data_IF_116802672971
#
_entry.id   IF_116802672971
#
_cell.length_a   1.000
_cell.length_b   1.000
_cell.length_c   1.000
_cell.angle_alpha   90.00
_cell.angle_beta   90.00
_cell.angle_gamma   90.00
#
_symmetry.space_group_name_H-M   'P 1'
#
loop_
_entity.id
_entity.type
_entity.pdbx_description
1 polymer ?
#
# COMPACT_ATOMS: atom_id res chain seq x y z
N UNK A 1 17.09 -7.44 -16.47
CA UNK A 1 17.08 -6.15 -15.38
C UNK A 1 17.13 -5.18 -16.07
N UNK A 2 17.27 -4.75 -17.36
CA UNK A 2 16.63 -3.43 -17.61
C UNK A 2 15.70 -2.97 -17.76
N UNK A 3 14.25 -4.13 -17.55
CA UNK A 3 12.87 -3.86 -17.77
C UNK A 3 12.02 -3.78 -16.19
N UNK A 4 12.74 -4.66 -15.30
CA UNK A 4 12.63 -4.36 -13.94
C UNK A 4 13.18 -2.71 -13.24
N UNK A 5 14.13 -2.27 -13.93
CA UNK A 5 15.02 -1.14 -12.97
C UNK A 5 14.03 -0.07 -13.55
N UNK A 6 13.85 -0.35 -14.71
CA UNK A 6 12.09 1.11 -15.73
C UNK A 6 11.22 0.81 -14.92
N UNK A 7 10.83 -0.12 -14.40
CA UNK A 7 9.51 -0.66 -13.57
C UNK A 7 9.59 0.49 -12.35
N UNK A 8 10.39 0.07 -11.59
CA UNK A 8 11.03 0.57 -10.13
C UNK A 8 11.36 2.45 -10.44
N UNK A 9 12.04 2.38 -11.65
CA UNK A 9 11.76 3.95 -11.91
C UNK A 9 10.68 4.81 -11.81
N UNK A 10 10.10 3.80 -12.66
CA UNK A 10 8.53 4.76 -13.07
C UNK A 10 7.58 4.29 -11.55
N UNK A 11 7.82 3.32 -11.06
CA UNK A 11 7.03 3.45 -9.25
C UNK A 11 7.55 4.62 -8.82
N UNK A 12 8.62 4.89 -8.28
CA UNK A 12 9.14 5.79 -7.68
C UNK A 12 9.00 7.19 -8.19
N UNK A 13 8.89 7.75 -9.40
CA UNK A 13 8.91 8.74 -10.24
C UNK A 13 6.99 9.54 -9.46
N UNK A 14 6.29 7.82 -9.84
CA UNK A 14 4.97 8.23 -9.64
C UNK A 14 4.41 8.42 -8.29
N UNK A 15 3.09 9.15 -7.52
CA UNK A 15 2.96 9.10 -6.46
C UNK A 15 2.80 7.41 -5.43
N UNK A 16 3.04 7.88 -4.45
CA UNK A 16 3.47 8.87 -3.18
C UNK A 16 4.53 8.92 -3.39
N UNK A 17 6.11 8.85 -3.76
CA UNK A 17 7.45 9.02 -3.95
C UNK A 17 7.51 9.91 -4.52
N UNK A 18 7.50 10.54 -5.42
CA UNK A 18 7.70 11.73 -6.15
C UNK A 18 8.92 12.06 -6.40
N UNK A 19 10.04 11.05 -6.90
CA UNK A 19 11.35 11.20 -7.19
C UNK A 19 11.54 11.65 -8.75
N UNK A 20 12.58 11.72 -9.35
CA UNK A 20 13.34 11.84 -9.92
C UNK A 20 14.23 11.25 -10.52
N UNK A 21 14.41 9.95 -10.82
CA UNK A 21 15.19 9.21 -11.09
C UNK A 21 15.09 8.87 -12.80
N UNK A 22 16.22 8.30 -13.54
CA UNK A 22 16.46 7.99 -15.13
C UNK A 22 17.20 6.91 -14.60
N UNK A 23 17.67 6.24 -15.55
CA UNK A 23 18.30 4.63 -15.40
C UNK A 23 19.52 5.39 -15.19
N UNK A 24 20.53 5.97 -15.58
CA UNK A 24 21.73 6.32 -15.05
C UNK A 24 21.60 7.01 -13.76
N UNK A 25 21.39 7.85 -13.34
CA UNK A 25 21.08 8.05 -11.53
C UNK A 25 20.76 7.24 -10.70
N UNK A 26 19.85 6.65 -11.33
CA UNK A 26 19.29 5.31 -10.39
C UNK A 26 20.12 4.12 -9.81
N UNK A 27 21.23 3.72 -11.19
CA UNK A 27 21.87 2.17 -11.59
C UNK A 27 23.38 3.16 -11.02
N UNK A 28 23.61 4.82 -10.91
CA UNK A 28 24.85 4.84 -10.12
C UNK A 28 24.66 5.72 -8.81
N UNK A 29 23.72 5.10 -8.12
CA UNK A 29 23.23 5.44 -6.42
C UNK A 29 24.19 4.74 -5.83
N UNK A 30 24.85 5.27 -4.95
CA UNK A 30 25.70 4.80 -3.80
C UNK A 30 24.98 3.72 -3.05
N UNK A 31 24.85 2.77 -2.44
CA UNK A 31 24.54 1.46 -1.83
C UNK A 31 24.03 2.26 0.00
N UNK A 32 24.36 3.31 0.11
CA UNK A 32 23.46 4.09 1.25
C UNK A 32 23.01 4.74 0.87
N UNK A 33 22.53 5.15 -0.40
CA UNK A 33 21.05 6.37 -0.96
C UNK A 33 20.63 4.75 -1.01
N UNK A 34 20.98 3.80 -2.12
CA UNK A 34 19.75 3.01 -2.07
C UNK A 34 18.81 2.48 -1.40
N UNK A 35 19.77 1.92 -0.15
CA UNK A 35 18.86 1.36 1.18
C UNK A 35 18.32 2.38 1.47
N UNK A 36 18.46 3.74 1.55
CA UNK A 36 17.48 4.58 1.84
C UNK A 36 16.55 4.90 0.89
N UNK A 37 16.48 4.80 -0.07
CA UNK A 37 14.98 4.26 -0.90
C UNK A 37 14.19 2.92 -0.70
N UNK A 38 15.56 2.16 -0.50
CA UNK A 38 14.08 0.72 -0.04
C UNK A 38 13.17 1.36 1.29
N UNK A 39 13.71 1.72 2.09
CA UNK A 39 13.57 2.05 3.61
C UNK A 39 12.45 3.69 3.43
N UNK A 40 12.68 4.63 2.15
CA UNK A 40 11.65 4.89 2.29
C UNK A 40 10.17 4.71 1.71
N UNK A 41 10.35 2.96 0.80
CA UNK A 41 9.49 2.36 0.57
C UNK A 41 8.62 1.56 1.22
N UNK A 42 9.77 0.93 2.43
CA UNK A 42 8.89 0.48 3.48
C UNK A 42 7.89 1.29 4.60
N UNK A 43 8.72 2.90 4.50
CA UNK A 43 8.14 3.93 5.59
C UNK A 43 7.03 4.26 5.06
N UNK A 44 6.62 4.15 3.47
CA UNK A 44 5.16 4.52 3.08
C UNK A 44 3.98 2.99 3.33
N UNK A 45 4.73 1.83 2.90
CA UNK A 45 3.81 0.76 3.50
C UNK A 45 3.61 1.09 5.22
N UNK A 46 4.50 1.06 5.86
CA UNK A 46 4.07 1.19 7.41
C UNK A 46 5.15 2.23 8.07
N UNK A 47 4.29 3.09 8.49
CA UNK A 47 4.92 4.53 9.27
C UNK A 47 6.25 4.24 10.40
N UNK A 48 6.17 3.10 10.95
CA UNK A 48 7.08 2.54 12.26
C UNK A 48 8.90 2.68 11.46
N UNK A 49 8.88 2.77 9.58
CA UNK A 49 10.09 2.39 9.09
C UNK A 49 10.79 3.94 8.93
N UNK A 50 9.76 4.88 9.68
CA UNK A 50 10.37 6.16 9.20
C UNK A 50 11.58 6.62 9.86
N UNK A 51 12.41 5.94 10.01
CA UNK A 51 13.91 6.20 10.37
C UNK A 51 14.68 6.54 9.38
N UNK A 52 15.50 7.47 9.37
CA UNK A 52 16.89 7.74 8.72
C UNK A 52 17.93 6.60 8.77
N UNK A 53 17.99 5.67 7.56
CA UNK A 53 19.02 4.49 7.87
C UNK A 53 20.17 4.88 8.44
N UNK A 54 21.01 6.21 8.09
CA UNK A 54 22.06 6.94 9.29
C UNK A 54 21.99 6.94 10.52
N UNK A 55 20.97 6.63 11.13
CA UNK A 55 20.50 6.74 12.81
C UNK A 55 20.54 5.30 13.21
N UNK A 56 20.43 4.65 12.44
CA UNK A 56 20.59 2.83 12.65
C UNK A 56 21.52 2.30 12.93
N UNK A 57 22.59 1.57 13.53
CA UNK A 57 23.61 0.85 12.84
C UNK A 57 23.00 -0.49 12.09
N UNK A 58 23.57 -0.90 11.13
CA UNK A 58 22.65 -1.74 10.14
C UNK A 58 22.56 -3.06 10.29
N UNK A 59 23.06 -3.69 11.09
CA UNK A 59 22.59 -5.02 12.02
C UNK A 59 21.08 -4.65 12.84
N UNK A 60 20.75 -3.20 12.70
CA UNK A 60 19.49 -3.18 13.44
C UNK A 60 18.21 -3.17 12.67
N UNK A 61 19.03 -2.04 11.31
CA UNK A 61 18.46 -2.11 10.21
C UNK A 61 17.90 -3.14 9.79
N UNK A 62 18.61 -4.06 9.68
CA UNK A 62 18.78 -6.04 8.90
C UNK A 62 17.61 -5.93 9.60
N UNK A 63 17.34 -6.44 11.05
CA UNK A 63 17.44 -7.11 11.35
C UNK A 63 14.99 -6.62 11.50
N UNK A 64 15.32 -5.07 11.68
CA UNK A 64 13.44 -4.57 11.41
C UNK A 64 13.47 -5.05 10.23
N UNK A 65 14.27 -4.62 9.24
CA UNK A 65 14.00 -5.22 7.61
C UNK A 65 13.16 -6.29 7.78
N UNK A 66 14.15 -7.43 8.13
CA UNK A 66 13.11 -9.14 7.73
C UNK A 66 12.16 -9.65 8.88
N UNK A 67 11.83 -8.49 9.58
CA UNK A 67 10.58 -8.55 10.48
C UNK A 67 9.38 -7.97 9.86
N UNK A 68 10.28 -7.09 8.90
CA UNK A 68 8.77 -6.49 7.93
C UNK A 68 8.40 -7.07 6.75
N UNK A 69 9.68 -7.86 6.40
CA UNK A 69 9.01 -8.90 4.95
C UNK A 69 8.72 -9.83 5.79
N UNK A 70 8.97 -10.45 6.72
CA UNK A 70 8.27 -11.35 7.72
C UNK A 70 6.77 -11.73 7.79
N UNK A 71 6.22 -10.13 8.01
CA UNK A 71 5.25 -9.90 8.30
C UNK A 71 4.57 -9.61 6.93
N UNK A 72 5.28 -8.97 5.62
CA UNK A 72 4.86 -8.70 4.21
C UNK A 72 4.96 -10.34 3.58
N UNK A 73 4.76 -11.48 4.82
CA UNK A 73 5.24 -13.19 3.98
C UNK A 73 6.23 -12.73 2.73
N UNK A 74 6.88 -12.06 2.80
CA UNK A 74 7.94 -12.16 1.48
C UNK A 74 8.82 -13.58 1.52
N UNK A 75 9.09 -14.09 0.61
CA UNK A 75 9.60 -15.54 0.71
C UNK A 75 11.39 -15.48 0.45
N UNK A 76 11.81 -15.46 1.74
CA UNK A 76 13.12 -14.91 2.37
C UNK A 76 14.21 -16.48 1.95
N UNK A 77 15.34 -16.39 1.57
CA UNK A 77 16.05 -17.46 1.01
C UNK A 77 16.39 -18.55 1.78
N UNK A 78 16.45 -19.62 1.53
CA UNK A 78 16.70 -20.59 2.46
C UNK A 78 17.60 -21.17 2.39
N UNK A 79 18.74 -20.99 3.73
CA UNK A 79 19.61 -21.73 3.90
C UNK A 79 20.60 -22.46 3.02
N UNK A 80 21.78 -21.85 2.70
CA UNK A 80 22.17 -21.02 2.82
C UNK A 80 22.83 -19.82 2.34
N UNK A 81 21.73 -19.26 1.33
CA UNK A 81 21.65 -18.20 0.80
C UNK A 81 21.19 -17.04 1.56
N UNK A 82 20.70 -17.25 2.90
CA UNK A 82 19.80 -16.40 3.94
C UNK A 82 21.27 -15.35 4.68
N UNK A 83 22.32 -15.78 4.31
CA UNK A 83 23.41 -15.14 5.26
C UNK A 83 23.99 -14.56 4.23
N UNK A 84 23.95 -14.50 2.59
CA UNK A 84 24.09 -13.55 1.51
C UNK A 84 23.14 -12.78 0.85
N UNK A 85 21.62 -13.03 1.69
CA UNK A 85 20.91 -12.42 1.36
C UNK A 85 20.96 -11.04 2.50
N UNK A 86 21.55 -11.67 3.84
CA UNK A 86 21.35 -10.35 5.12
C UNK A 86 22.73 -9.53 4.50
N UNK A 87 24.02 -9.87 3.81
CA UNK A 87 25.31 -9.41 3.84
C UNK A 87 24.55 -8.75 2.93
N UNK A 88 24.17 -8.90 1.64
CA UNK A 88 23.37 -8.12 0.61
C UNK A 88 22.84 -7.00 0.96
N UNK A 89 21.98 -7.33 2.01
CA UNK A 89 20.62 -6.04 2.57
C UNK A 89 21.66 -4.95 3.44
N UNK A 90 22.63 -5.40 3.69
CA UNK A 90 23.96 -4.47 5.09
C UNK A 90 24.11 -3.78 3.98
N UNK A 91 24.88 -4.49 3.20
CA UNK A 91 25.84 -3.51 2.02
C UNK A 91 25.12 -2.98 1.14
N UNK A 92 24.20 -3.25 0.36
CA UNK A 92 23.24 -2.60 -0.09
C UNK A 92 23.82 -2.82 -1.93
N UNK A 93 23.31 -4.13 -1.69
CA UNK A 93 24.05 -4.87 -3.10
C UNK A 93 22.59 -4.87 -4.04
N UNK A 94 22.80 -4.27 -5.00
CA UNK A 94 22.05 -4.12 -5.97
C UNK A 94 21.11 -5.23 -6.85
N UNK A 95 21.63 -6.72 -6.24
CA UNK A 95 21.57 -7.90 -6.99
C UNK A 95 20.25 -8.09 -5.97
N UNK A 96 20.53 -7.65 -4.82
CA UNK A 96 19.34 -8.30 -3.42
C UNK A 96 18.10 -6.94 -3.57
N UNK A 97 18.63 -5.80 -3.58
CA UNK A 97 18.49 -4.70 -2.67
C UNK A 97 16.93 -4.38 -4.41
N UNK A 98 17.38 -4.57 -5.75
CA UNK A 98 16.41 -4.37 -7.01
C UNK A 98 15.00 -5.16 -6.99
N UNK A 99 15.55 -6.47 -7.15
CA UNK A 99 14.14 -7.67 -6.72
C UNK A 99 12.98 -7.11 -5.60
N UNK A 100 13.89 -6.81 -4.50
CA UNK A 100 13.44 -6.25 -3.20
C UNK A 100 12.15 -5.44 -3.18
N UNK A 101 12.82 -3.96 -4.31
CA UNK A 101 12.36 -2.63 -4.53
C UNK A 101 10.84 -3.18 -5.58
N UNK A 102 11.16 -3.84 -6.54
CA UNK A 102 9.91 -4.39 -7.61
C UNK A 102 8.96 -5.19 -6.53
N UNK A 103 9.05 -6.23 -6.02
CA UNK A 103 8.30 -7.03 -4.82
C UNK A 103 7.17 -5.94 -4.34
N UNK A 104 7.74 -5.24 -3.35
CA UNK A 104 7.30 -3.82 -2.79
C UNK A 104 6.42 -3.05 -3.57
N UNK A 105 6.96 -2.24 -4.83
CA UNK A 105 6.45 -1.24 -5.24
C UNK A 105 5.23 -1.82 -6.09
N UNK A 106 5.27 -3.03 -6.44
CA UNK A 106 4.21 -4.18 -7.34
C UNK A 106 2.84 -4.37 -6.58
N UNK A 107 2.92 -4.34 -5.33
CA UNK A 107 2.32 -5.03 -4.06
C UNK A 107 1.93 -4.33 -2.98
N UNK A 108 2.23 -2.27 -3.35
CA UNK A 108 1.99 -1.64 -2.11
C UNK A 108 0.54 -1.59 -1.92
N UNK A 109 -0.75 -1.33 -2.67
CA UNK A 109 -1.70 -1.77 -1.47
C UNK A 109 -2.21 -2.82 -0.63
N UNK A 110 -1.89 -3.93 -1.34
CA UNK A 110 -1.69 -5.07 -0.55
C UNK A 110 -0.75 -5.07 0.77
N UNK A 111 0.62 -4.73 0.57
CA UNK A 111 1.06 -4.44 1.52
C UNK A 111 0.66 -3.65 2.93
N UNK A 112 0.38 -2.65 2.38
CA UNK A 112 -0.17 -1.36 3.45
C UNK A 112 -1.45 -2.28 4.19
N UNK A 113 -2.61 -2.96 3.88
CA UNK A 113 -3.62 -3.54 4.29
C UNK A 113 -2.58 -4.00 5.31
N UNK A 114 -1.80 -5.02 4.64
CA UNK A 114 -1.00 -6.05 5.10
C UNK A 114 -0.69 -5.45 6.98
N UNK A 115 0.53 -4.51 6.35
CA UNK A 115 0.82 -3.53 7.60
C UNK A 115 -0.09 -3.36 8.68
N UNK A 116 -1.08 -2.64 8.37
CA UNK A 116 -2.26 -2.18 8.91
C UNK A 116 -3.14 -3.39 9.84
N UNK A 117 -3.28 -4.77 9.17
CA UNK A 117 -3.55 -5.63 9.96
C UNK A 117 -2.58 -6.46 10.78
N UNK A 118 -1.60 -6.47 10.67
CA UNK A 118 -0.19 -6.58 11.35
C UNK A 118 -0.32 -6.16 13.11
N UNK A 119 -0.68 -4.55 13.00
CA UNK A 119 -0.48 -3.65 14.26
C UNK A 119 -1.40 -4.44 14.88
N UNK A 120 -2.54 -5.12 14.78
CA UNK A 120 -3.78 -5.43 15.81
C UNK A 120 -3.59 -6.89 15.59
N UNK A 121 -3.09 -7.87 14.77
CA UNK A 121 -3.01 -9.28 14.55
C UNK A 121 -2.05 -9.83 15.08
N UNK A 122 -0.58 -9.55 15.45
CA UNK A 122 0.27 -9.88 15.54
C UNK A 122 -0.02 -10.18 16.96
N UNK A 123 0.14 -11.51 17.82
CA UNK A 123 0.19 -11.59 19.33
C UNK A 123 1.26 -11.01 20.05
N UNK A 124 0.93 -9.52 20.98
CA UNK A 124 2.16 -9.28 21.89
C UNK A 124 2.03 -11.08 22.91
N UNK A 125 3.28 -11.19 23.16
CA UNK A 125 3.51 -11.71 24.44
C UNK A 125 2.78 -11.42 25.71
N UNK A 126 1.98 -11.53 26.43
CA UNK A 126 2.13 -10.83 28.17
C UNK A 126 1.94 -11.93 28.75
N UNK A 127 3.46 -11.31 29.38
CA UNK A 127 3.79 -12.11 30.83
C UNK A 127 2.93 -12.62 31.47
N UNK A 128 2.88 -14.21 32.18
CA UNK A 128 2.25 -14.74 32.70
C UNK A 128 1.27 -14.25 33.71
N UNK A 129 2.29 -13.01 34.74
CA UNK A 129 1.69 -12.53 35.55
C UNK A 129 0.79 -11.10 35.48
N UNK A 130 0.31 -10.60 33.95
CA UNK A 130 -0.32 -10.17 33.44
C UNK A 130 -1.67 -10.75 32.95
N UNK A 131 -1.65 -12.02 33.12
CA UNK A 131 -2.68 -13.19 32.03
C UNK A 131 -3.95 -12.34 32.44
N UNK A 132 -4.21 -11.89 33.64
CA UNK A 132 -6.13 -12.01 34.44
C UNK A 132 -7.17 -11.54 33.29
N UNK A 133 -6.79 -11.15 32.18
CA UNK A 133 -7.71 -10.74 31.15
C UNK A 133 -7.13 -11.08 29.99
N UNK A 134 -6.50 -12.26 29.92
CA UNK A 134 -6.56 -13.22 28.42
C UNK A 134 -7.75 -13.07 27.00
N UNK A 135 -8.90 -13.57 27.78
CA UNK A 135 -10.62 -13.74 27.44
C UNK A 135 -10.99 -12.41 26.79
N UNK A 136 -10.44 -11.19 27.13
CA UNK A 136 -10.55 -10.14 26.83
C UNK A 136 -10.28 -9.57 25.64
N UNK A 137 -8.89 -9.92 25.64
CA UNK A 137 -7.78 -9.91 24.80
C UNK A 137 -8.17 -10.36 23.04
N UNK A 138 -8.34 -11.19 23.45
CA UNK A 138 -8.74 -12.70 22.71
C UNK A 138 -10.27 -11.99 21.78
N UNK A 139 -11.05 -11.87 22.62
CA UNK A 139 -12.68 -11.52 22.22
C UNK A 139 -12.17 -9.93 21.57
N UNK A 140 -11.26 -9.16 21.86
CA UNK A 140 -11.38 -7.89 20.95
C UNK A 140 -11.03 -8.39 20.22
N UNK A 141 -9.25 -9.22 19.63
CA UNK A 141 -9.15 -9.27 18.32
C UNK A 141 -10.03 -10.03 17.70
N UNK A 142 -10.77 -11.09 18.43
CA UNK A 142 -12.02 -11.48 17.25
C UNK A 142 -13.15 -10.42 16.41
N UNK A 143 -13.22 -9.68 18.01
CA UNK A 143 -14.45 -8.24 16.99
C UNK A 143 -13.95 -7.41 16.24
N UNK A 144 -12.65 -7.23 16.25
CA UNK A 144 -11.48 -6.52 15.23
C UNK A 144 -11.73 -7.26 13.67
N UNK A 145 -11.49 -8.65 13.75
CA UNK A 145 -11.47 -9.33 12.87
C UNK A 145 -12.80 -9.52 12.01
N UNK A 146 -14.03 -9.41 12.61
CA UNK A 146 -15.50 -9.45 12.23
C UNK A 146 -15.78 -8.05 11.74
N UNK A 147 -15.45 -7.06 12.76
CA UNK A 147 -15.91 -5.88 12.24
C UNK A 147 -15.20 -5.73 10.77
N UNK A 148 -14.01 -5.66 10.77
CA UNK A 148 -13.46 -5.49 9.84
C UNK A 148 -13.58 -6.21 8.55
N UNK A 149 -13.87 -7.16 8.55
CA UNK A 149 -14.54 -8.12 7.07
C UNK A 149 -15.56 -7.53 6.75
N UNK A 150 -16.43 -6.98 7.41
CA UNK A 150 -17.47 -6.69 7.29
C UNK A 150 -17.73 -5.10 6.27
N UNK A 151 -16.66 -4.27 6.79
CA UNK A 151 -15.91 -3.07 6.78
C UNK A 151 -15.70 -3.40 5.24
N UNK A 152 -14.76 -4.36 5.25
CA UNK A 152 -14.19 -4.92 3.55
C UNK A 152 -15.40 -5.27 2.76
N UNK A 153 -16.23 -6.15 2.87
CA UNK A 153 -17.86 -6.40 2.37
C UNK A 153 -18.19 -5.24 1.85
N UNK A 154 -18.42 -4.15 2.57
CA UNK A 154 -19.25 -2.87 2.19
C UNK A 154 -18.44 -2.22 1.16
N UNK A 155 -17.21 -1.91 1.02
CA UNK A 155 -15.82 -1.02 0.76
C UNK A 155 -16.12 -1.79 -0.69
N UNK A 156 -16.01 -3.01 -0.85
CA UNK A 156 -15.98 -3.34 -2.20
C UNK A 156 -17.40 -3.66 -3.10
N UNK A 157 -18.47 -3.82 -1.82
CA UNK A 157 -19.93 -3.84 -2.70
C UNK A 157 -20.19 -2.70 -3.66
N UNK A 158 -19.33 -2.74 -4.48
CA UNK A 158 -20.24 -2.14 -5.91
C UNK A 158 -20.46 -0.77 -6.11
N UNK A 159 -21.51 -0.31 -5.35
CA UNK A 159 -21.86 1.01 -5.28
C UNK A 159 -21.23 1.91 -4.39
N UNK A 160 -20.74 2.80 -4.96
CA UNK A 160 -20.18 3.80 -4.46
C UNK A 160 -21.56 4.77 -4.03
N UNK A 161 -21.54 6.01 -3.09
CA UNK A 161 -22.39 7.09 -3.09
C UNK A 161 -22.30 7.93 -4.24
N UNK A 162 -20.76 8.24 -4.83
CA UNK A 162 -20.29 9.01 -5.68
C UNK A 162 -20.67 8.83 -6.97
N UNK A 163 -21.35 7.39 -7.18
CA UNK A 163 -21.37 6.70 -8.88
C UNK A 163 -22.65 6.50 -9.00
N UNK A 164 -23.86 6.61 -7.42
CA UNK A 164 -25.55 6.87 -7.16
C UNK A 164 -25.30 8.40 -7.22
N UNK A 165 -24.70 9.12 -6.96
CA UNK A 165 -24.57 10.76 -7.50
C UNK A 165 -24.63 10.96 -8.40
N UNK A 166 -23.77 10.59 -9.38
CA UNK A 166 -23.14 10.77 -10.69
C UNK A 166 -24.49 10.10 -11.35
N UNK A 167 -25.13 8.94 -11.43
CA UNK A 167 -26.66 8.74 -11.87
C UNK A 167 -27.66 9.71 -11.57
N UNK A 168 -28.06 10.14 -10.34
CA UNK A 168 -28.99 10.69 -10.49
C UNK A 168 -28.82 12.45 -11.05
N UNK A 169 -27.77 12.77 -11.03
CA UNK A 169 -27.32 14.02 -11.66
C UNK A 169 -27.54 13.86 -12.70
N UNK A 170 -27.22 12.78 -13.75
CA UNK A 170 -27.45 12.23 -15.40
C UNK A 170 -28.56 12.35 -15.68
N UNK A 171 -29.69 11.68 -14.67
CA UNK A 171 -30.91 11.51 -14.64
C UNK A 171 -31.44 12.49 -14.60
N UNK A 172 -31.42 13.61 -13.91
CA UNK A 172 -31.04 15.12 -13.49
C UNK A 172 -31.63 15.93 -14.78
N UNK A 173 -30.67 16.16 -15.43
CA UNK A 173 -30.30 16.63 -17.32
C UNK A 173 -30.69 16.41 -17.79
N UNK A 174 -30.80 14.83 -18.06
CA UNK A 174 -32.03 14.25 -18.67
C UNK A 174 -33.36 14.72 -18.98
N UNK A 175 -33.54 14.83 -17.69
CA UNK A 175 -35.11 15.28 -17.49
C UNK A 175 -35.42 16.42 -17.52
N UNK A 176 -34.28 17.58 -17.23
CA UNK A 176 -34.70 19.14 -17.68
C UNK A 176 -34.29 19.00 -19.50
N UNK A 177 -33.86 18.27 -19.70
CA UNK A 177 -33.64 18.14 -21.61
C UNK A 177 -35.20 17.92 -21.91
N UNK A 178 -36.00 17.05 -21.36
CA UNK A 178 -36.97 16.05 -21.88
C UNK A 178 -37.98 17.46 -21.92
N UNK A 179 -37.87 17.81 -20.55
CA UNK A 179 -38.99 19.16 -19.85
C UNK A 179 -38.81 20.09 -21.14
N UNK A 180 -37.41 20.91 -21.25
CA UNK A 180 -37.85 21.64 -22.59
C UNK A 180 -38.00 21.37 -23.62
N UNK A 181 -38.33 20.12 -24.36
CA UNK A 181 -38.69 19.70 -25.70
C UNK A 181 -40.12 19.96 -25.69
N UNK A 182 -40.48 19.35 -24.35
CA UNK A 182 -41.98 19.01 -24.15
C UNK A 182 -42.69 20.45 -24.51
N UNK A 183 -42.05 21.80 -23.96
CA UNK A 183 -42.54 22.79 -23.98
C UNK A 183 -41.99 23.40 -25.14
N UNK A 184 -41.14 23.16 -25.88
CA UNK A 184 -41.29 23.64 -27.08
C UNK A 184 -41.95 23.18 -28.33
N UNK A 185 -42.54 22.23 -27.89
CA UNK A 185 -43.71 21.30 -28.33
C UNK A 185 -44.80 22.17 -28.11
N UNK A 186 -45.26 21.75 -27.22
CA UNK A 186 -46.49 22.66 -26.26
C UNK A 186 -46.36 24.14 -26.98
N UNK A 187 -45.56 24.73 -27.12
CA UNK A 187 -45.48 26.01 -28.01
C UNK A 187 -46.22 25.90 -29.69
N UNK A 188 -45.40 24.96 -30.03
CA UNK A 188 -45.39 25.06 -31.81
C UNK A 188 -46.81 24.67 -32.07
N UNK A 189 -47.77 23.71 -31.18
CA UNK A 189 -48.89 22.95 -31.25
C UNK A 189 -49.62 24.07 -30.62
N UNK A 190 -49.58 25.13 -29.88
CA UNK A 190 -50.47 26.39 -29.82
C UNK A 190 -50.58 27.61 -30.52
N UNK A 191 -49.29 27.25 -31.36
CA UNK A 191 -49.04 28.37 -32.67
C UNK A 191 -50.15 27.73 -34.00
N UNK A 192 -50.73 26.35 -33.92
CA UNK A 192 -51.33 25.91 -35.33
C UNK A 192 -52.74 25.86 -34.85
N UNK A 193 -53.40 26.43 -33.73
CA UNK A 193 -54.82 26.50 -33.42
C UNK A 193 -55.03 27.93 -33.70
#
# INVERSE_FOLDING_TARGET
MSELIRLIIQKLNDEPFNKSFNLISFDSLEPVRLLQVLNDVLSEIDNKHKIDIREEPPDKMAVRMFEAFRVFRYKLPTDPEKSLFRQGLVTGDKIIIYPLLEWLLTRMSELKKRAYLAQYLVKVSIPVDFMQDEEIYENSIENFKESHKKFESVKNGGLTTAEVKKDISAMQEEKDQLLRRVERMKKKVSWKI
#
